data_IF_376808422672
#
_entry.id   IF_376808422672
#
_cell.length_a   1.000
_cell.length_b   1.000
_cell.length_c   1.000
_cell.angle_alpha   90.00
_cell.angle_beta   90.00
_cell.angle_gamma   90.00
#
_symmetry.space_group_name_H-M   'P 1'
#
loop_
_entity.id
_entity.type
_entity.pdbx_description
1 polymer ?
#
# COMPACT_ATOMS: atom_id res chain seq x y z
N UNK A 1 1.14 -13.41 -0.90
CA UNK A 1 1.22 -12.34 0.07
C UNK A 1 1.45 -13.28 1.40
N UNK A 2 2.85 -12.54 2.38
CA UNK A 2 2.60 -13.54 3.62
C UNK A 2 1.70 -12.06 4.56
N UNK A 3 0.17 -13.04 5.19
CA UNK A 3 -0.27 -12.35 6.34
C UNK A 3 0.74 -12.90 7.34
N UNK A 4 2.42 -12.38 7.52
CA UNK A 4 2.73 -12.97 9.05
C UNK A 4 2.10 -11.94 10.43
N UNK A 5 1.43 -13.40 10.70
CA UNK A 5 0.53 -12.98 12.29
C UNK A 5 2.32 -13.09 12.96
N UNK A 6 2.96 -11.82 13.47
CA UNK A 6 3.91 -11.25 14.12
C UNK A 6 3.76 -11.16 15.17
N UNK A 7 3.61 -12.61 16.11
CA UNK A 7 2.85 -12.51 17.88
C UNK A 7 4.10 -11.96 18.84
N UNK A 8 3.57 -10.68 19.46
CA UNK A 8 4.21 -10.03 20.33
C UNK A 8 5.21 -10.04 21.80
N UNK A 9 4.81 -11.68 21.43
CA UNK A 9 5.88 -12.44 22.60
C UNK A 9 7.04 -13.74 22.49
N UNK A 10 7.73 -13.03 22.22
CA UNK A 10 9.47 -14.12 22.07
C UNK A 10 10.52 -12.94 22.88
N UNK A 11 10.70 -13.29 24.07
CA UNK A 11 11.57 -13.11 25.23
C UNK A 11 13.41 -13.45 25.21
N UNK A 12 14.15 -12.38 24.77
CA UNK A 12 14.91 -12.27 25.32
C UNK A 12 16.39 -13.30 24.43
N UNK A 13 17.38 -12.50 23.96
CA UNK A 13 18.75 -12.30 24.72
C UNK A 13 19.53 -11.25 24.25
N UNK A 14 19.98 -10.14 24.95
CA UNK A 14 21.19 -9.36 24.31
C UNK A 14 22.15 -10.07 24.14
N UNK A 15 22.90 -8.94 23.11
CA UNK A 15 24.19 -8.61 23.04
C UNK A 15 24.54 -6.52 23.49
N UNK A 16 25.44 -6.56 24.08
CA UNK A 16 25.68 -4.76 24.46
C UNK A 16 26.43 -4.12 23.13
N UNK A 17 26.05 -3.42 23.27
CA UNK A 17 26.57 -1.96 21.73
C UNK A 17 27.38 -0.92 22.39
N UNK A 18 28.59 -0.97 21.75
CA UNK A 18 29.48 0.67 22.04
C UNK A 18 28.77 1.90 22.02
N UNK A 19 28.53 3.08 22.37
CA UNK A 19 28.43 4.24 22.40
C UNK A 19 29.32 4.73 20.90
N UNK A 20 28.32 5.14 20.13
CA UNK A 20 29.46 6.10 19.29
C UNK A 20 28.38 7.53 19.23
N UNK A 21 28.37 8.77 19.95
CA UNK A 21 27.93 9.90 19.40
C UNK A 21 27.66 10.75 18.07
N UNK A 22 27.28 10.48 17.25
CA UNK A 22 26.98 11.32 16.10
C UNK A 22 26.54 12.31 16.25
N UNK A 23 27.25 13.38 16.45
CA UNK A 23 27.21 14.92 16.16
C UNK A 23 26.44 15.51 14.79
N UNK A 24 25.16 15.88 15.24
CA UNK A 24 24.17 16.24 14.45
C UNK A 24 25.16 17.92 13.73
N UNK A 25 25.24 17.73 12.46
CA UNK A 25 26.06 18.45 11.02
C UNK A 25 24.68 18.72 10.25
N UNK A 26 24.23 19.63 9.85
CA UNK A 26 23.61 20.07 9.37
C UNK A 26 23.95 20.50 7.85
N UNK A 27 24.15 19.22 7.03
CA UNK A 27 25.32 19.38 5.42
C UNK A 27 23.84 19.95 4.54
N UNK A 28 22.95 21.02 4.24
CA UNK A 28 22.88 20.98 2.63
C UNK A 28 23.61 20.38 1.84
N UNK A 29 22.89 18.95 1.03
CA UNK A 29 23.34 18.33 0.22
C UNK A 29 22.59 18.16 -1.02
N UNK A 30 23.05 19.14 -1.78
CA UNK A 30 21.94 19.72 -3.05
C UNK A 30 22.25 18.29 -4.15
N UNK A 31 22.38 17.22 -3.36
CA UNK A 31 21.57 15.71 -4.30
C UNK A 31 20.43 15.44 -4.03
N UNK A 32 20.16 14.89 -5.58
CA UNK A 32 18.60 14.61 -5.61
C UNK A 32 18.50 12.90 -5.16
N UNK A 33 18.89 12.65 -3.80
CA UNK A 33 18.16 11.18 -3.49
C UNK A 33 17.20 10.88 -3.48
N UNK A 34 16.51 9.82 -4.35
CA UNK A 34 15.26 9.36 -4.45
C UNK A 34 14.96 8.83 -3.16
N UNK A 35 15.00 9.69 -1.67
CA UNK A 35 14.24 8.95 -1.03
C UNK A 35 12.71 8.44 -0.92
N UNK A 36 12.93 7.02 -0.54
CA UNK A 36 11.23 6.48 -1.04
C UNK A 36 10.16 8.06 -0.65
N UNK A 37 8.88 7.72 -1.45
CA UNK A 37 7.75 8.67 -0.88
C UNK A 37 7.14 7.87 0.28
N UNK A 38 6.98 8.56 0.86
CA UNK A 38 6.32 7.64 2.36
C UNK A 38 5.01 8.93 2.84
N UNK A 39 4.05 8.17 3.92
CA UNK A 39 2.71 8.77 3.90
C UNK A 39 2.31 7.78 4.90
N UNK A 40 1.03 8.83 5.64
CA UNK A 40 0.11 7.98 6.74
C UNK A 40 -1.00 7.58 5.78
N UNK A 41 -1.23 8.26 5.00
CA UNK A 41 -2.80 8.73 4.59
C UNK A 41 -2.59 8.58 3.09
N UNK A 42 -3.86 7.91 2.05
CA UNK A 42 -3.94 8.33 0.91
C UNK A 42 -4.85 9.60 0.65
N UNK A 43 -4.33 10.39 0.12
CA UNK A 43 -5.52 11.57 -0.29
C UNK A 43 -7.43 11.34 -0.59
N UNK A 44 -7.72 11.65 0.53
CA UNK A 44 -9.16 12.05 0.46
C UNK A 44 -10.09 12.95 -0.46
N UNK A 45 -11.12 13.43 -0.63
CA UNK A 45 -11.70 14.48 -1.22
C UNK A 45 -11.74 15.18 0.28
N UNK A 46 -12.32 16.51 -0.27
CA UNK A 46 -12.28 17.57 0.56
C UNK A 46 -13.88 17.19 1.16
N UNK A 47 -13.95 16.90 2.34
CA UNK A 47 -15.58 16.91 3.48
C UNK A 47 -15.57 15.32 2.96
N UNK A 48 -14.91 14.34 2.51
CA UNK A 48 -15.19 12.81 2.13
C UNK A 48 -15.30 13.00 4.10
N UNK A 49 -16.63 11.94 4.46
CA UNK A 49 -16.70 11.86 6.35
C UNK A 49 -15.65 10.80 6.69
N UNK A 50 -14.85 11.79 7.92
CA UNK A 50 -14.15 11.32 8.99
C UNK A 50 -14.88 10.24 9.47
N UNK A 51 -16.31 9.91 9.15
CA UNK A 51 -17.13 8.22 9.49
C UNK A 51 -15.70 7.40 10.35
N UNK A 52 -15.57 7.28 10.91
CA UNK A 52 -14.75 6.04 11.96
C UNK A 52 -15.84 5.02 11.21
N UNK A 53 -15.19 3.85 10.45
CA UNK A 53 -15.69 2.51 10.39
C UNK A 53 -16.68 2.52 11.37
N UNK A 54 -17.64 1.26 11.28
CA UNK A 54 -18.56 1.22 12.21
C UNK A 54 -18.04 -0.17 12.96
N UNK A 55 -16.61 -0.13 12.64
CA UNK A 55 -15.59 -1.38 13.23
C UNK A 55 -15.47 -0.99 14.35
N UNK A 56 -15.45 -2.16 15.73
CA UNK A 56 -14.58 -1.49 16.98
C UNK A 56 -13.01 -1.56 16.74
N UNK A 57 -12.35 -2.18 15.23
CA UNK A 57 -11.12 -2.25 15.03
C UNK A 57 -10.71 -1.29 13.74
N UNK A 58 -9.39 -0.69 14.20
CA UNK A 58 -8.89 0.27 12.55
C UNK A 58 -7.43 -0.13 13.02
N UNK A 59 -6.81 0.13 11.55
CA UNK A 59 -5.75 -0.04 10.73
C UNK A 59 -4.96 1.11 11.51
N UNK A 60 -4.16 1.21 12.24
CA UNK A 60 -3.18 2.14 12.07
C UNK A 60 -1.58 2.18 11.18
N UNK A 61 -1.73 2.88 10.22
CA UNK A 61 -1.32 2.42 8.65
C UNK A 61 -0.30 3.60 8.40
N UNK A 62 0.70 2.98 7.84
CA UNK A 62 1.79 3.85 6.70
C UNK A 62 2.31 2.83 5.67
N UNK A 63 2.25 3.76 4.34
CA UNK A 63 2.89 4.05 3.29
C UNK A 63 4.89 3.83 2.91
N UNK A 64 5.17 2.81 2.46
CA UNK A 64 6.56 3.47 1.64
C UNK A 64 6.65 3.30 0.16
N UNK A 65 7.38 3.61 -1.01
CA UNK A 65 7.45 3.45 -2.12
C UNK A 65 8.40 3.95 -2.47
N UNK A 66 9.19 3.49 -3.91
CA UNK A 66 10.39 3.69 -4.26
C UNK A 66 10.00 3.08 -5.70
N UNK A 67 10.14 4.04 -6.92
CA UNK A 67 10.16 3.75 -8.30
C UNK A 67 10.88 3.76 -9.12
N UNK A 68 11.30 2.38 -9.81
CA UNK A 68 12.68 2.18 -10.38
C UNK A 68 12.66 3.85 -11.55
N UNK A 69 11.90 4.02 -11.95
CA UNK A 69 11.61 4.92 -13.27
C UNK A 69 10.35 6.40 -13.11
N UNK A 70 10.51 7.07 -13.60
CA UNK A 70 9.56 8.04 -12.93
C UNK A 70 8.28 7.46 -13.81
N UNK A 71 7.17 7.75 -12.97
CA UNK A 71 5.40 7.32 -13.66
C UNK A 71 5.13 8.33 -14.76
N UNK A 72 4.59 7.22 -15.58
CA UNK A 72 4.06 7.72 -16.58
C UNK A 72 2.85 8.68 -16.58
N UNK A 73 2.68 10.02 -16.51
CA UNK A 73 1.69 10.96 -16.33
C UNK A 73 0.40 10.63 -16.17
N UNK A 74 -0.78 10.55 -15.90
CA UNK A 74 -2.10 10.06 -15.89
C UNK A 74 -2.70 10.99 -17.40
N UNK A 75 -3.11 10.38 -18.42
CA UNK A 75 -4.29 10.80 -19.46
C UNK A 75 -5.27 11.40 -19.23
N UNK A 76 -5.51 12.57 -20.14
CA UNK A 76 -6.82 13.54 -20.23
C UNK A 76 -8.04 12.03 -20.29
N UNK A 77 -9.00 12.39 -19.61
CA UNK A 77 -9.54 13.50 -18.51
C UNK A 77 -8.83 12.91 -17.13
N UNK A 78 -8.28 12.30 -16.90
CA UNK A 78 -8.13 11.88 -15.09
C UNK A 78 -7.03 13.09 -14.83
N UNK A 79 -6.10 13.45 -15.46
CA UNK A 79 -5.41 14.52 -15.51
C UNK A 79 -5.37 15.60 -16.31
N UNK A 80 -5.55 16.91 -16.15
CA UNK A 80 -5.32 17.62 -17.25
C UNK A 80 -4.39 19.18 -16.45
N UNK A 81 -3.26 19.40 -16.91
CA UNK A 81 -2.71 20.73 -16.49
C UNK A 81 -3.79 21.78 -16.72
N UNK A 82 -2.86 22.13 -15.42
CA UNK A 82 -4.06 23.93 -15.62
C UNK A 82 -3.70 24.81 -16.87
N UNK A 83 -4.16 25.21 -17.51
CA UNK A 83 -4.07 25.74 -19.18
C UNK A 83 -3.70 27.32 -18.58
N UNK A 84 -2.57 27.34 -19.55
CA UNK A 84 -1.33 28.60 -18.97
C UNK A 84 -2.11 30.32 -19.09
N UNK A 85 -3.27 30.30 -18.40
CA UNK A 85 -3.87 31.81 -18.88
C UNK A 85 -3.39 32.37 -17.64
N UNK A 86 -2.82 33.05 -17.30
CA UNK A 86 -2.44 34.05 -16.63
C UNK A 86 -2.96 34.99 -15.90
N UNK A 87 -4.13 34.85 -15.77
CA UNK A 87 -5.49 35.68 -15.46
C UNK A 87 -6.54 35.04 -14.32
N UNK A 88 -5.91 33.77 -13.63
CA UNK A 88 -6.45 32.85 -12.54
C UNK A 88 -5.84 33.73 -11.40
N UNK A 89 -6.95 34.82 -10.47
CA UNK A 89 -6.20 35.75 -9.50
C UNK A 89 -5.74 35.23 -8.27
N UNK A 90 -4.83 35.58 -7.96
CA UNK A 90 -3.88 35.12 -6.96
C UNK A 90 -4.58 34.90 -5.44
N UNK A 91 -6.28 34.61 -5.31
CA UNK A 91 -7.21 34.71 -4.13
C UNK A 91 -7.83 33.10 -3.55
N UNK A 92 -7.26 32.28 -4.36
CA UNK A 92 -7.50 30.54 -4.32
C UNK A 92 -6.63 30.27 -3.55
N UNK A 93 -6.14 30.45 -2.62
CA UNK A 93 -4.54 29.77 -1.71
C UNK A 93 -5.48 27.98 -1.38
N UNK A 94 -6.43 28.06 -1.17
CA UNK A 94 -6.87 26.48 -0.60
C UNK A 94 -7.80 25.28 -1.72
N UNK A 95 -8.03 26.67 -2.83
CA UNK A 95 -8.82 25.41 -3.76
C UNK A 95 -7.40 24.97 -5.17
N UNK A 96 -6.62 24.88 -4.98
CA UNK A 96 -5.20 25.06 -5.80
C UNK A 96 -4.53 24.08 -5.28
N UNK A 97 -4.39 23.06 -4.99
CA UNK A 97 -4.07 21.75 -3.99
C UNK A 97 -5.06 20.44 -5.29
N UNK A 98 -6.54 20.79 -4.94
CA UNK A 98 -7.57 19.51 -5.24
C UNK A 98 -7.63 19.51 -7.06
N UNK A 99 -7.07 20.73 -7.50
CA UNK A 99 -7.31 21.56 -8.92
C UNK A 99 -6.33 20.29 -9.61
N UNK A 100 -5.20 20.00 -9.00
CA UNK A 100 -3.83 19.19 -9.05
C UNK A 100 -4.14 17.91 -9.17
N UNK A 101 -5.01 17.71 -8.40
CA UNK A 101 -5.10 16.34 -8.35
C UNK A 101 -5.89 15.05 -9.51
N UNK A 102 -5.38 13.92 -9.83
CA UNK A 102 -6.50 13.21 -10.23
C UNK A 102 -7.54 13.33 -10.13
N UNK A 103 -8.59 12.74 -11.43
CA UNK A 103 -9.54 12.56 -10.80
C UNK A 103 -10.65 12.05 -11.67
N UNK A 104 -11.71 11.18 -11.31
CA UNK A 104 -12.79 9.75 -11.59
C UNK A 104 -14.20 10.60 -11.53
N UNK A 105 -14.90 10.88 -12.56
CA UNK A 105 -16.35 11.14 -12.21
C UNK A 105 -16.27 12.35 -11.15
N UNK A 106 -15.52 12.88 -11.39
CA UNK A 106 -15.66 14.67 -10.92
C UNK A 106 -15.06 14.62 -9.54
N UNK A 107 -14.66 12.99 -8.82
CA UNK A 107 -13.70 12.95 -7.39
C UNK A 107 -12.42 12.38 -7.88
N UNK A 108 -11.93 12.69 -6.24
CA UNK A 108 -10.35 12.19 -6.55
C UNK A 108 -9.66 10.85 -6.69
N UNK A 109 -8.79 10.65 -7.12
CA UNK A 109 -8.66 9.37 -7.35
C UNK A 109 -7.70 8.93 -6.40
N UNK A 110 -8.37 7.90 -5.42
CA UNK A 110 -7.59 7.61 -4.07
C UNK A 110 -6.39 7.15 -4.26
N UNK A 111 -5.51 6.58 -3.15
CA UNK A 111 -4.61 6.07 -3.40
C UNK A 111 -3.41 6.77 -3.65
N UNK A 112 -1.91 5.64 -3.89
CA UNK A 112 -0.82 7.04 -4.33
C UNK A 112 -0.04 5.80 -4.96
N UNK A 113 0.41 6.50 -6.43
CA UNK A 113 1.26 6.02 -7.26
C UNK A 113 3.02 5.81 -7.15
N UNK A 114 3.06 4.74 -7.68
CA UNK A 114 4.62 4.69 -6.58
C UNK A 114 4.89 4.03 -8.70
N UNK A 115 5.67 4.54 -9.35
CA UNK A 115 6.40 4.12 -10.71
C UNK A 115 4.75 3.15 -11.34
N UNK A 116 4.84 2.26 -11.53
CA UNK A 116 3.68 1.45 -12.16
C UNK A 116 2.80 1.48 -11.25
N UNK A 117 3.13 1.13 -9.96
CA UNK A 117 2.25 0.47 -8.67
C UNK A 117 1.27 1.37 -8.48
N UNK A 118 0.53 1.20 -7.01
CA UNK A 118 -0.21 1.91 -6.30
C UNK A 118 -0.54 1.09 -4.85
N UNK A 119 -0.27 2.61 -4.44
CA UNK A 119 -1.01 1.83 -2.65
C UNK A 119 -1.95 2.52 -2.34
N UNK A 120 -2.83 1.82 -1.59
CA UNK A 120 -4.35 2.69 -0.40
C UNK A 120 -3.78 2.29 0.79
N UNK A 121 -3.96 2.94 1.79
CA UNK A 121 -3.99 3.46 2.99
C UNK A 121 -5.40 3.56 3.93
N UNK A 122 -6.56 3.12 4.34
CA UNK A 122 -7.37 3.49 5.22
C UNK A 122 -7.39 2.89 6.19
N UNK A 123 -8.67 3.37 7.32
CA UNK A 123 -8.23 2.58 8.94
C UNK A 123 -8.97 0.84 8.68
N UNK A 124 -9.88 0.10 7.82
CA UNK A 124 -9.88 -1.19 7.47
C UNK A 124 -9.93 -1.76 5.96
N UNK A 125 -9.16 -1.00 4.86
CA UNK A 125 -8.92 -1.94 4.01
C UNK A 125 -7.58 -0.64 3.39
N UNK A 126 -6.58 -1.63 3.46
CA UNK A 126 -5.20 -1.36 2.87
C UNK A 126 -5.04 -2.21 1.77
N UNK A 127 -4.07 -1.58 0.76
CA UNK A 127 -3.89 -2.51 -0.60
C UNK A 127 -2.43 -1.92 -1.07
N UNK A 128 -2.06 -2.83 -2.19
CA UNK A 128 -1.08 -2.72 -2.72
C UNK A 128 -1.11 -3.56 -4.25
N UNK A 129 -1.28 -2.68 -5.30
CA UNK A 129 -1.09 -2.79 -6.69
C UNK A 129 0.26 -2.82 -7.71
N UNK A 130 0.60 -4.22 -7.92
CA UNK A 130 1.51 -4.24 -8.75
C UNK A 130 1.28 -4.00 -9.99
N UNK A 131 1.76 -2.25 -10.96
CA UNK A 131 1.06 -2.13 -12.19
C UNK A 131 2.21 -3.16 -13.19
N UNK A 132 1.56 -3.81 -14.51
CA UNK A 132 2.69 -4.35 -15.53
C UNK A 132 3.32 -3.56 -16.12
N UNK A 133 4.17 -3.55 -15.98
CA UNK A 133 5.27 -2.18 -16.74
C UNK A 133 5.13 -2.51 -18.05
N UNK A 134 4.63 -3.43 -18.93
CA UNK A 134 4.77 -3.90 -19.80
C UNK A 134 3.85 -2.51 -20.84
N UNK A 135 3.01 -2.60 -20.32
CA UNK A 135 2.21 -1.82 -21.08
C UNK A 135 2.59 -0.13 -21.21
N UNK A 136 3.59 0.41 -20.58
CA UNK A 136 4.34 1.39 -20.79
C UNK A 136 4.75 1.49 -22.53
N UNK A 137 4.92 0.54 -23.10
CA UNK A 137 5.47 0.27 -24.56
C UNK A 137 4.29 0.17 -25.23
N UNK A 138 2.94 0.40 -25.03
CA UNK A 138 2.01 0.52 -26.04
C UNK A 138 1.46 1.78 -25.75
N UNK A 139 0.42 2.35 -26.94
CA UNK A 139 0.33 4.12 -27.22
C UNK A 139 -0.69 4.36 -26.03
N UNK A 140 -1.50 3.60 -25.86
CA UNK A 140 -2.55 3.76 -24.75
C UNK A 140 -2.67 2.80 -23.42
N UNK A 141 -1.58 2.35 -23.59
CA UNK A 141 -0.78 1.92 -22.35
C UNK A 141 -0.61 2.81 -20.69
N UNK A 142 -1.40 2.38 -19.64
CA UNK A 142 -1.41 3.28 -18.84
C UNK A 142 -1.65 2.14 -17.64
N UNK A 143 -0.32 1.20 -16.56
CA UNK A 143 -0.43 0.25 -16.01
C UNK A 143 -0.50 1.29 -14.65
N UNK A 144 -0.11 2.61 -14.29
CA UNK A 144 0.13 3.11 -13.04
C UNK A 144 -1.87 3.77 -12.68
N UNK A 145 -2.07 3.87 -13.84
CA UNK A 145 -3.42 4.47 -13.82
C UNK A 145 -4.37 3.43 -13.20
N UNK A 146 -4.28 2.08 -14.24
CA UNK A 146 -5.28 0.62 -13.86
C UNK A 146 -5.12 0.63 -12.56
N UNK A 147 -3.81 0.61 -11.77
CA UNK A 147 -3.37 0.25 -10.47
C UNK A 147 -4.02 0.84 -9.70
N UNK A 148 -4.23 2.56 -10.07
CA UNK A 148 -4.61 3.48 -8.97
C UNK A 148 -6.27 3.36 -8.92
N UNK A 149 -6.82 3.05 -9.89
CA UNK A 149 -8.31 2.61 -10.46
C UNK A 149 -9.29 1.79 -9.24
N UNK A 150 -8.58 0.65 -9.24
CA UNK A 150 -8.87 -0.74 -8.81
C UNK A 150 -8.89 -0.06 -7.18
N UNK A 151 -7.55 0.01 -6.56
CA UNK A 151 -7.81 0.51 -5.58
C UNK A 151 -9.01 2.03 -4.81
N UNK A 152 -9.17 2.53 -5.76
CA UNK A 152 -10.12 3.79 -5.81
C UNK A 152 -11.35 3.13 -5.49
N UNK A 153 -11.66 2.45 -6.83
CA UNK A 153 -12.64 1.81 -6.71
C UNK A 153 -13.44 0.34 -5.84
N UNK A 154 -12.40 0.01 -4.92
CA UNK A 154 -12.51 -0.87 -4.52
C UNK A 154 -12.33 0.04 -3.02
N UNK A 155 -12.10 1.10 -2.79
CA UNK A 155 -11.86 1.82 -1.59
C UNK A 155 -13.30 2.01 -1.27
N UNK A 156 -13.93 2.71 -2.80
CA UNK A 156 -15.21 3.10 -2.56
C UNK A 156 -16.56 1.82 -2.35
N UNK A 157 -16.21 1.06 -2.88
CA UNK A 157 -17.19 -0.03 -2.32
C UNK A 157 -17.15 -0.78 -0.80
N UNK A 158 -16.02 -0.64 -0.41
CA UNK A 158 -15.68 -0.65 0.54
C UNK A 158 -16.75 0.04 1.83
N UNK A 159 -16.42 1.44 1.37
CA UNK A 159 -16.92 2.40 2.51
C UNK A 159 -18.64 2.44 2.19
N UNK A 160 -18.58 2.39 1.17
CA UNK A 160 -20.36 1.64 0.56
C UNK A 160 -20.80 0.82 1.19
N UNK A 161 -20.41 0.17 1.85
CA UNK A 161 -21.00 -1.20 2.14
C UNK A 161 -20.22 -1.24 3.68
N UNK A 162 -19.92 -0.29 4.42
CA UNK A 162 -19.26 -0.04 5.62
C UNK A 162 -18.07 -0.90 6.25
N UNK A 163 -17.83 -1.58 5.03
CA UNK A 163 -16.60 -2.37 5.20
C UNK A 163 -16.90 -3.79 5.63
N UNK A 164 -18.31 -4.32 5.30
CA UNK A 164 -18.77 -5.62 5.75
C UNK A 164 -20.30 -5.52 7.02
N UNK A 165 -19.77 -4.37 7.31
CA UNK A 165 -21.14 -4.61 8.49
C UNK A 165 -20.74 -5.28 9.46
N UNK A 166 -22.34 -5.01 10.06
CA UNK A 166 -22.46 -6.75 11.41
C UNK A 166 -22.75 -7.56 11.07
N UNK A 167 -23.31 -7.65 9.79
CA UNK A 167 -24.47 -8.58 9.35
C UNK A 167 -23.60 -9.76 8.43
N UNK A 168 -22.18 -9.59 8.29
CA UNK A 168 -21.61 -10.59 7.26
C UNK A 168 -21.74 -11.92 7.71
N UNK A 169 -21.77 -12.74 6.86
CA UNK A 169 -21.44 -14.57 7.48
C UNK A 169 -20.43 -14.84 7.88
N UNK A 170 -19.16 -14.02 7.88
CA UNK A 170 -18.19 -13.90 8.62
C UNK A 170 -17.37 -14.94 7.70
N UNK A 171 -17.76 -15.24 5.91
CA UNK A 171 -16.85 -15.77 4.83
C UNK A 171 -16.23 -14.90 3.99
N UNK A 172 -16.52 -13.61 4.48
CA UNK A 172 -15.25 -12.32 3.50
C UNK A 172 -15.38 -12.03 1.84
N UNK A 173 -16.46 -12.53 1.19
CA UNK A 173 -17.04 -12.77 0.01
C UNK A 173 -17.32 -11.53 -0.59
N UNK A 174 -17.28 -10.22 0.20
CA UNK A 174 -17.81 -8.80 0.19
C UNK A 174 -15.75 -8.16 -0.82
N UNK A 175 -15.19 -8.77 -0.28
CA UNK A 175 -14.03 -8.50 -0.52
C UNK A 175 -13.56 -8.75 -2.27
N UNK A 176 -13.98 -9.95 -2.57
CA UNK A 176 -14.20 -10.42 -3.98
C UNK A 176 -14.94 -9.80 -4.22
N UNK A 177 -16.01 -9.45 -4.15
CA UNK A 177 -17.27 -8.53 -4.80
C UNK A 177 -16.92 -7.17 -4.51
N UNK A 178 -16.16 -6.46 -4.31
CA UNK A 178 -15.38 -5.03 -3.65
C UNK A 178 -14.47 -5.28 -5.73
N UNK A 179 -13.58 -6.18 -5.23
CA UNK A 179 -12.96 -6.36 -6.39
C UNK A 179 -13.59 -6.33 -7.79
N UNK A 180 -14.50 -7.68 -8.29
CA UNK A 180 -14.87 -7.14 -9.08
C UNK A 180 -16.16 -5.97 -9.75
N UNK A 181 -16.29 -5.24 -9.01
CA UNK A 181 -16.90 -3.90 -8.67
C UNK A 181 -15.95 -3.09 -9.24
N UNK A 182 -14.93 -3.13 -8.86
CA UNK A 182 -13.86 -1.72 -9.03
C UNK A 182 -13.29 -2.14 -10.56
N UNK A 183 -12.89 -3.95 -11.22
CA UNK A 183 -13.01 -4.07 -11.96
C UNK A 183 -13.70 -3.66 -13.05
N UNK A 184 -15.34 -3.60 -12.96
CA UNK A 184 -15.91 -3.26 -14.05
C UNK A 184 -16.02 -2.05 -14.02
N UNK A 185 -15.84 -0.97 -13.10
CA UNK A 185 -15.89 0.88 -13.25
C UNK A 185 -14.76 0.88 -13.90
N UNK A 186 -13.22 0.33 -13.58
CA UNK A 186 -12.38 0.42 -13.81
C UNK A 186 -11.94 1.18 -15.45
N UNK A 187 -12.83 -0.66 -16.12
CA UNK A 187 -12.77 -1.06 -17.05
C UNK A 187 -14.22 0.38 -17.97
N UNK A 188 -15.01 0.49 -17.19
CA UNK A 188 -15.84 1.61 -17.64
C UNK A 188 -15.15 2.99 -17.74
N UNK A 189 -14.32 3.55 -16.75
CA UNK A 189 -13.79 4.79 -16.51
C UNK A 189 -12.64 4.77 -17.81
N UNK A 190 -12.20 3.77 -18.42
CA UNK A 190 -10.95 3.72 -18.78
C UNK A 190 -11.38 3.36 -20.43
N UNK A 191 -12.89 3.14 -21.23
CA UNK A 191 -13.19 3.16 -22.34
C UNK A 191 -13.72 4.79 -22.91
N UNK A 192 -13.84 5.13 -21.66
CA UNK A 192 -14.47 6.49 -22.48
C UNK A 192 -14.06 7.84 -22.01
N UNK A 193 -13.82 8.84 -22.44
CA UNK A 193 -13.75 9.45 -23.71
C UNK A 193 -12.73 8.98 -24.83
N UNK A 194 -11.76 8.50 -24.45
CA UNK A 194 -10.56 7.95 -24.62
C UNK A 194 -10.06 6.73 -24.20
N UNK A 195 -10.04 5.25 -25.10
CA UNK A 195 -9.58 4.51 -24.53
C UNK A 195 -8.44 3.48 -24.07
N UNK A 196 -7.93 3.75 -22.34
CA UNK A 196 -7.05 3.13 -22.20
C UNK A 196 -6.54 1.90 -21.44
N UNK A 197 -5.44 1.13 -21.76
CA UNK A 197 -5.66 -0.19 -21.46
C UNK A 197 -4.26 -0.18 -20.29
N UNK A 198 -4.03 -1.33 -19.28
CA UNK A 198 -3.57 -1.39 -18.81
C UNK A 198 -4.16 -3.00 -17.43
N UNK A 199 -2.99 -3.27 -16.90
CA UNK A 199 -3.24 -4.67 -16.24
C UNK A 199 -2.55 -4.37 -14.18
N UNK A 200 -3.48 -4.61 -13.58
CA UNK A 200 -2.31 -5.46 -12.29
C UNK A 200 -2.25 -6.39 -11.20
N UNK A 201 -1.57 -6.76 -10.58
CA UNK A 201 -1.59 -7.73 -9.80
C UNK A 201 -2.34 -6.52 -8.68
N UNK A 202 -3.21 -7.29 -8.05
CA UNK A 202 -4.03 -7.14 -6.57
C UNK A 202 -3.70 -7.63 -5.58
N UNK A 203 -3.16 -7.09 -4.51
CA UNK A 203 -3.15 -7.72 -3.10
C UNK A 203 -3.32 -6.45 -2.16
N UNK A 204 -5.12 -6.72 -1.59
CA UNK A 204 -6.07 -6.19 -0.63
C UNK A 204 -5.92 -7.15 0.74
N UNK A 205 -6.01 -5.95 1.74
CA UNK A 205 -6.60 -6.53 3.37
C UNK A 205 -7.65 -5.72 3.78
N UNK A 206 -8.55 -6.36 4.12
CA UNK A 206 -9.50 -5.97 4.29
C UNK A 206 -9.65 -6.39 6.38
N UNK A 207 -9.91 -5.12 7.14
CA UNK A 207 -10.46 -5.39 8.36
C UNK A 207 -11.27 -5.29 8.67
N UNK A 208 -11.63 -6.82 9.00
CA UNK A 208 -13.38 -7.57 9.75
C UNK A 208 -13.17 -7.44 11.17
N UNK A 209 -13.98 -7.81 11.05
CA UNK A 209 -14.73 -8.44 13.41
C UNK A 209 -15.84 -9.45 12.84
N UNK A 210 -15.68 -10.62 13.80
CA UNK A 210 -16.24 -11.19 14.17
C UNK A 210 -17.35 -11.21 15.88
N UNK A 211 -18.30 -11.29 15.57
CA UNK A 211 -19.37 -11.13 16.52
C UNK A 211 -19.18 -12.57 17.82
N UNK A 212 -18.85 -13.40 18.35
CA UNK A 212 -18.92 -14.55 19.30
C UNK A 212 -19.63 -14.15 20.64
N UNK A 213 -20.30 -15.09 21.14
CA UNK A 213 -21.00 -15.15 22.43
C UNK A 213 -20.94 -13.00 22.98
N UNK A 214 -21.06 -12.52 22.17
CA UNK A 214 -20.91 -10.97 22.87
C UNK A 214 -19.76 -10.19 22.87
N UNK A 215 -19.04 -10.72 22.24
CA UNK A 215 -17.24 -10.51 22.34
C UNK A 215 -16.91 -10.18 20.86
N UNK A 216 -16.30 -9.10 20.49
CA UNK A 216 -15.75 -8.66 18.91
C UNK A 216 -14.09 -9.55 19.01
N UNK A 217 -13.97 -9.93 18.10
CA UNK A 217 -13.27 -10.29 17.32
C UNK A 217 -12.12 -9.77 16.24
N UNK A 218 -11.11 -8.97 15.87
CA UNK A 218 -10.89 -8.89 14.29
C UNK A 218 -10.42 -10.13 13.62
N UNK A 219 -10.79 -9.76 12.24
CA UNK A 219 -10.35 -10.76 11.17
C UNK A 219 -9.61 -10.08 10.34
N UNK A 220 -8.80 -10.83 9.49
CA UNK A 220 -8.07 -9.90 8.25
C UNK A 220 -8.63 -10.80 6.44
N UNK A 221 -9.58 -10.42 5.88
CA UNK A 221 -9.91 -10.73 4.62
C UNK A 221 -8.78 -10.18 3.32
N UNK A 222 -7.95 -11.53 3.58
CA UNK A 222 -6.70 -11.00 1.80
C UNK A 222 -7.45 -11.83 1.14
N UNK A 223 -7.42 -10.78 -0.20
CA UNK A 223 -7.63 -11.08 -1.47
C UNK A 223 -6.43 -10.75 -2.50
N UNK A 224 -5.85 -11.62 -3.33
CA UNK A 224 -5.23 -11.44 -4.12
C UNK A 224 -5.55 -11.84 -5.63
N UNK A 225 -5.06 -11.32 -6.91
CA UNK A 225 -5.88 -11.27 -8.14
C UNK A 225 -4.19 -10.86 -9.20
N UNK A 226 -3.48 -12.39 -9.28
CA UNK A 226 -2.89 -12.66 -10.76
C UNK A 226 -2.87 -11.80 -11.68
N UNK A 227 -1.94 -11.41 -12.73
CA UNK A 227 -2.35 -11.16 -14.20
C UNK A 227 -1.88 -12.61 -15.18
N UNK A 228 -2.92 -13.25 -15.69
CA UNK A 228 -2.63 -14.31 -16.62
C UNK A 228 -3.84 -14.66 -16.95
N UNK A 229 -3.94 -14.63 -18.03
CA UNK A 229 -5.17 -14.67 -18.76
C UNK A 229 -6.47 -13.79 -18.60
N UNK A 230 -7.53 -14.03 -19.02
CA UNK A 230 -9.26 -13.42 -18.49
C UNK A 230 -9.34 -13.35 -17.43
N UNK A 231 -8.51 -13.47 -16.70
CA UNK A 231 -8.64 -13.17 -14.70
C UNK A 231 -9.88 -12.46 -14.47
N UNK A 232 -11.23 -12.59 -13.82
CA UNK A 232 -11.65 -11.57 -13.21
C UNK A 232 -11.44 -12.19 -11.60
N UNK A 233 -11.89 -10.96 -11.01
CA UNK A 233 -12.12 -11.27 -9.65
C UNK A 233 -12.67 -12.03 -8.81
N UNK A 234 -14.22 -11.68 -9.49
CA UNK A 234 -15.10 -13.37 -9.20
C UNK A 234 -14.54 -14.43 -9.20
N UNK A 235 -13.99 -15.05 -10.18
CA UNK A 235 -13.56 -16.21 -10.73
C UNK A 235 -12.22 -16.58 -10.36
N UNK A 236 -11.17 -15.75 -10.27
CA UNK A 236 -9.60 -15.87 -10.18
C UNK A 236 -8.91 -15.31 -8.51
N UNK A 237 -10.10 -14.58 -8.43
CA UNK A 237 -9.45 -13.86 -6.90
C UNK A 237 -9.52 -15.27 -5.90
N UNK A 238 -7.75 -15.53 -5.59
CA UNK A 238 -7.59 -16.16 -4.05
C UNK A 238 -8.14 -15.36 -3.10
N UNK A 239 -8.86 -15.34 -2.21
CA UNK A 239 -9.46 -14.84 -1.00
C UNK A 239 -9.07 -15.73 0.34
N UNK A 240 -8.38 -15.37 1.67
CA UNK A 240 -8.04 -15.72 2.65
C UNK A 240 -8.43 -15.52 3.79
N UNK A 241 -9.34 -15.98 4.42
CA UNK A 241 -9.27 -15.23 6.71
C UNK A 241 -7.61 -15.60 7.03
N UNK A 242 -7.42 -14.60 7.79
CA UNK A 242 -6.97 -14.94 8.52
C UNK A 242 -7.38 -13.93 10.18
N UNK A 243 -7.19 -14.99 11.19
CA UNK A 243 -7.66 -14.78 12.50
C UNK A 243 -6.20 -13.42 12.76
N UNK A 244 -6.85 -12.17 13.26
CA UNK A 244 -5.90 -11.32 13.82
C UNK A 244 -5.89 -10.72 15.21
N UNK A 245 -5.50 -10.36 16.31
CA UNK A 245 -5.12 -10.00 17.63
C UNK A 245 -4.75 -8.90 17.05
N UNK A 246 -5.21 -7.62 18.33
CA UNK A 246 -4.72 -6.51 18.65
C UNK A 246 -2.95 -6.72 18.90
N UNK A 247 -2.17 -5.52 18.21
CA UNK A 247 -1.00 -5.30 17.87
C UNK A 247 -0.40 -6.50 16.78
N UNK A 248 -1.30 -7.02 16.05
CA UNK A 248 -0.57 -7.91 14.99
C UNK A 248 -0.54 -6.31 13.72
N UNK A 249 0.73 -7.17 13.39
CA UNK A 249 1.20 -6.10 11.99
C UNK A 249 0.82 -6.93 10.66
N UNK A 250 0.18 -6.24 9.93
CA UNK A 250 -0.48 -6.59 8.37
C UNK A 250 0.41 -5.83 7.55
N UNK A 251 1.10 -6.58 6.17
CA UNK A 251 1.85 -6.11 5.35
C UNK A 251 1.20 -6.18 4.24
N UNK A 252 1.39 -5.43 3.21
CA UNK A 252 0.51 -5.23 1.95
C UNK A 252 1.58 -4.75 1.09
N UNK A 253 2.09 -5.45 0.22
CA UNK A 253 3.72 -5.22 -0.59
C UNK A 253 3.22 -5.88 -2.30
N UNK A 254 3.90 -5.23 -2.95
CA UNK A 254 3.95 -5.36 -4.57
C UNK A 254 5.48 -6.58 -4.70
N UNK A 255 5.30 -7.31 -5.55
CA UNK A 255 6.58 -8.23 -6.04
C UNK A 255 7.92 -7.42 -5.64
N UNK A 256 8.23 -6.21 -6.02
CA UNK A 256 9.75 -5.82 -5.99
C UNK A 256 10.08 -5.88 -4.57
N UNK A 257 9.76 -6.20 -3.53
CA UNK A 257 9.99 -6.45 -2.22
C UNK A 257 10.05 -7.90 -2.27
N UNK A 258 9.32 -8.91 -3.10
CA UNK A 258 9.19 -10.60 -2.29
C UNK A 258 10.05 -11.07 -3.41
N UNK A 259 10.72 -10.26 -4.88
CA UNK A 259 11.64 -10.72 -5.61
C UNK A 259 13.20 -10.58 -5.39
N UNK A 260 13.08 -9.46 -4.30
CA UNK A 260 14.29 -9.22 -3.65
C UNK A 260 14.20 -9.11 -2.51
N UNK A 261 13.61 -10.04 -1.25
CA UNK A 261 13.81 -10.33 0.50
C UNK A 261 12.78 -11.77 0.23
N UNK A 262 13.63 -12.62 1.08
CA UNK A 262 12.78 -13.90 1.71
C UNK A 262 11.78 -13.44 2.28
N UNK A 263 10.82 -14.38 2.91
CA UNK A 263 9.76 -14.16 4.29
C UNK A 263 10.35 -13.68 5.52
N UNK A 264 11.34 -14.41 5.70
CA UNK A 264 12.09 -14.05 7.28
C UNK A 264 12.67 -12.84 7.06
N UNK A 265 13.30 -12.37 6.18
CA UNK A 265 13.93 -11.20 5.56
C UNK A 265 12.99 -9.87 6.10
N UNK A 266 11.65 -10.11 5.72
CA UNK A 266 10.89 -9.23 5.34
C UNK A 266 10.52 -9.16 7.26
N UNK A 267 9.77 -10.36 7.79
CA UNK A 267 9.18 -10.45 9.34
C UNK A 267 10.46 -9.79 10.21
N UNK A 268 11.91 -10.47 9.67
CA UNK A 268 13.02 -9.50 10.78
C UNK A 268 12.80 -7.99 10.61
N UNK A 269 13.13 -7.32 9.57
CA UNK A 269 13.23 -5.97 9.04
C UNK A 269 11.80 -4.90 9.92
N UNK A 270 10.36 -5.81 9.41
CA UNK A 270 9.71 -4.96 10.03
C UNK A 270 9.68 -5.35 11.75
N UNK A 271 9.70 -6.08 12.70
CA UNK A 271 9.88 -6.20 13.93
C UNK A 271 11.34 -5.19 14.20
N UNK A 272 12.35 -5.37 13.49
CA UNK A 272 13.42 -4.86 14.04
C UNK A 272 13.28 -2.89 13.61
N UNK A 273 12.84 -2.75 12.82
CA UNK A 273 12.38 -1.11 12.45
C UNK A 273 11.47 -1.05 13.42
N UNK A 274 10.33 -1.80 13.90
CA UNK A 274 9.14 -1.50 15.22
C UNK A 274 9.68 -1.48 16.34
N UNK A 275 10.91 -2.06 16.47
CA UNK A 275 11.49 -1.79 17.90
C UNK A 275 12.06 -0.86 18.02
N UNK A 276 13.14 -0.28 16.84
CA UNK A 276 14.22 0.99 16.86
C UNK A 276 13.11 2.16 16.23
N UNK A 277 11.85 2.12 16.24
CA UNK A 277 11.33 3.61 16.53
C UNK A 277 10.38 3.65 17.65
N UNK A 278 10.01 2.31 18.77
CA UNK A 278 9.82 2.70 19.86
C UNK A 278 10.72 3.70 20.33
N UNK A 279 12.23 2.42 20.64
CA UNK A 279 13.22 3.09 21.85
C UNK A 279 13.65 4.21 21.41
N UNK A 280 13.37 5.00 20.00
CA UNK A 280 13.56 6.65 20.01
C UNK A 280 12.27 7.20 20.39
N UNK A 281 10.70 6.38 21.50
CA UNK A 281 9.81 7.40 21.63
C UNK A 281 9.91 7.45 22.77
N UNK A 282 9.94 9.12 23.94
CA UNK A 282 9.97 9.32 25.03
C UNK A 282 8.74 8.34 25.61
N UNK A 283 8.85 7.73 26.80
CA UNK A 283 8.04 6.59 28.04
C UNK A 283 7.04 7.67 28.49
N UNK A 284 6.85 8.72 28.23
CA UNK A 284 5.66 9.96 28.53
C UNK A 284 4.89 9.90 27.50
N UNK A 285 4.89 9.43 26.41
CA UNK A 285 3.87 9.94 25.29
C UNK A 285 2.63 9.03 25.14
N UNK A 286 1.75 9.49 25.65
CA UNK A 286 0.14 8.62 25.35
C UNK A 286 0.27 8.48 23.76
N UNK A 287 0.21 6.81 23.96
CA UNK A 287 0.42 6.33 22.20
C UNK A 287 -1.28 7.02 21.20
N UNK A 288 -1.25 7.70 20.33
CA UNK A 288 -1.92 7.97 19.69
C UNK A 288 -2.15 7.13 18.72
N UNK A 289 -3.47 7.44 17.65
CA UNK A 289 -3.56 6.75 16.93
C UNK A 289 -2.55 6.91 15.60
N UNK A 290 -2.04 8.45 15.51
CA UNK A 290 -1.20 9.49 14.65
C UNK A 290 0.12 8.50 14.75
N UNK A 291 0.49 8.68 15.91
CA UNK A 291 1.55 8.05 16.61
C UNK A 291 2.50 6.65 16.03
N UNK A 292 1.10 5.75 16.07
CA UNK A 292 1.47 4.32 15.85
C UNK A 292 1.05 4.52 13.94
N UNK A 293 0.69 5.02 13.06
CA UNK A 293 0.48 5.11 11.82
C UNK A 293 2.18 5.74 11.74
N UNK A 294 2.67 6.38 12.05
CA UNK A 294 4.06 6.89 12.28
C UNK A 294 4.94 5.64 12.11
N UNK A 295 5.21 4.68 13.29
CA UNK A 295 5.45 3.88 13.39
C UNK A 295 5.58 2.80 12.67
N UNK A 296 4.37 2.48 11.67
CA UNK A 296 3.91 1.93 10.56
C UNK A 296 5.05 2.36 9.79
N UNK A 297 4.39 3.57 9.09
CA UNK A 297 5.18 4.11 8.15
C UNK A 297 6.68 3.82 8.04
N UNK A 298 7.56 4.33 9.05
CA UNK A 298 8.80 3.49 9.12
C UNK A 298 9.11 2.11 9.21
N UNK A 299 8.48 1.21 9.58
CA UNK A 299 8.57 0.25 9.26
C UNK A 299 8.27 -0.47 7.27
N UNK A 300 7.55 0.13 7.18
CA UNK A 300 7.18 0.39 5.66
C UNK A 300 8.51 0.66 4.97
N UNK A 301 9.25 1.81 5.00
CA UNK A 301 10.52 2.43 5.01
C UNK A 301 11.67 1.75 4.96
N UNK A 302 11.56 0.61 6.23
CA UNK A 302 12.98 0.51 6.59
C UNK A 302 12.85 -0.83 5.50
N UNK A 303 11.42 -1.84 5.35
CA UNK A 303 11.18 -2.61 4.08
C UNK A 303 11.78 -2.09 2.86
N UNK A 304 11.02 -0.92 2.34
CA UNK A 304 11.43 -0.74 0.64
C UNK A 304 12.83 -0.54 0.80
N UNK A 305 13.60 0.27 2.23
CA UNK A 305 14.93 -0.07 1.93
C UNK A 305 15.65 -0.96 1.84
N UNK A 306 15.55 -2.02 2.23
CA UNK A 306 16.00 -3.37 2.55
C UNK A 306 15.90 -3.91 0.95
N UNK A 307 14.43 -3.93 0.61
CA UNK A 307 14.43 -4.62 -0.47
C UNK A 307 15.61 -3.81 -1.74
N UNK A 308 15.07 -2.60 -1.90
CA UNK A 308 15.99 -1.63 -3.14
C UNK A 308 17.33 -2.47 -2.75
N UNK A 309 17.54 -2.17 -1.83
CA UNK A 309 19.20 -2.28 -1.50
C UNK A 309 19.99 -3.47 -2.08
N UNK A 310 18.68 -4.57 -2.20
CA UNK A 310 18.50 -6.07 -2.99
C UNK A 310 18.07 -6.21 -4.38
N UNK A 311 17.98 -5.15 -4.69
CA UNK A 311 17.10 -4.91 -5.97
C UNK A 311 17.99 -3.87 -7.35
N UNK A 312 18.70 -3.02 -6.29
CA UNK A 312 20.28 -2.59 -7.38
C UNK A 312 21.31 -3.11 -7.48
N UNK A 313 21.59 -3.90 -6.35
CA UNK A 313 22.79 -5.78 -6.40
C UNK A 313 22.67 -6.38 -7.57
N UNK A 314 23.74 -6.02 -8.37
CA UNK A 314 23.54 -7.00 -9.62
C UNK A 314 24.25 -8.41 -9.03
N UNK A 315 24.91 -8.61 -8.19
CA UNK A 315 25.48 -9.76 -7.47
C UNK A 315 25.08 -10.57 -6.40
N UNK A 316 23.73 -9.44 -5.97
CA UNK A 316 23.39 -10.41 -4.40
C UNK A 316 21.93 -11.06 -5.10
N UNK A 317 21.95 -12.50 -3.94
CA UNK A 317 21.24 -13.33 -4.13
C UNK A 317 20.13 -13.15 -3.15
N UNK A 318 19.14 -13.53 -4.39
CA UNK A 318 17.47 -12.63 -4.33
C UNK A 318 16.59 -13.92 -4.78
N UNK A 319 15.10 -13.85 -4.24
CA UNK A 319 14.21 -14.95 -4.23
C UNK A 319 14.17 -14.89 -5.80
N UNK A 320 14.21 -13.56 -6.27
CA UNK A 320 14.08 -14.11 -7.73
C UNK A 320 14.64 -14.52 -8.72
N UNK A 321 15.96 -14.13 -8.36
CA UNK A 321 17.34 -15.40 -8.84
C UNK A 321 17.45 -16.65 -8.38
N UNK A 322 16.82 -17.03 -7.87
CA UNK A 322 16.81 -18.61 -7.11
C UNK A 322 15.60 -19.24 -7.97
N UNK A 323 14.52 -18.18 -8.40
CA UNK A 323 13.35 -18.86 -9.02
C UNK A 323 13.51 -18.92 -10.54
N UNK A 324 14.55 -17.94 -11.19
CA UNK A 324 15.03 -17.74 -12.42
C UNK A 324 15.66 -19.05 -12.79
N UNK A 325 16.50 -19.58 -11.76
CA UNK A 325 17.34 -20.51 -11.43
C UNK A 325 16.70 -21.91 -11.69
N UNK A 326 15.26 -22.29 -10.96
CA UNK A 326 14.85 -23.04 -11.03
C UNK A 326 14.13 -23.57 -11.99
N UNK A 327 13.29 -22.42 -12.84
CA UNK A 327 13.16 -22.24 -13.96
C UNK A 327 13.76 -22.49 -15.00
N UNK A 328 15.00 -22.93 -14.79
CA UNK A 328 16.21 -23.02 -16.49
C UNK A 328 16.81 -21.53 -16.79
N UNK A 329 16.81 -20.61 -15.96
CA UNK A 329 17.01 -19.23 -16.64
C UNK A 329 18.37 -18.73 -15.93
N UNK A 330 19.80 -18.42 -15.96
CA UNK A 330 20.61 -18.18 -16.12
C UNK A 330 20.60 -16.38 -15.85
N UNK A 331 19.64 -15.98 -14.96
CA UNK A 331 20.04 -14.99 -13.83
C UNK A 331 20.50 -14.55 -12.51
N UNK A 332 21.01 -13.58 -12.13
CA UNK A 332 22.10 -13.50 -11.14
C UNK A 332 21.61 -11.87 -10.40
N UNK A 333 21.79 -11.25 -9.52
CA UNK A 333 21.34 -10.29 -8.88
C UNK A 333 20.36 -10.02 -8.49
N UNK A 334 19.90 -8.92 -7.98
CA UNK A 334 18.54 -8.48 -7.52
C UNK A 334 17.39 -8.23 -8.78
N UNK A 335 16.26 -8.19 -8.36
CA UNK A 335 15.13 -7.32 -9.87
C UNK A 335 14.99 -6.09 -9.30
N UNK A 336 15.12 -5.46 -10.30
CA UNK A 336 15.09 -4.13 -10.24
C UNK A 336 13.94 -3.61 -10.90
N UNK A 337 12.92 -3.70 -9.08
CA UNK A 337 10.77 -3.50 -10.27
C UNK A 337 10.77 -2.08 -9.11
N UNK A 338 9.41 -1.68 -9.28
CA UNK A 338 8.58 -1.19 -8.10
C UNK A 338 8.74 -1.30 -7.30
N UNK A 339 8.58 -0.75 -5.86
CA UNK A 339 8.81 -1.64 -4.83
C UNK A 339 8.10 -0.48 -3.72
N UNK A 340 6.40 -1.58 -3.29
CA UNK A 340 5.76 -0.88 -2.98
C UNK A 340 5.51 -1.07 -1.06
N UNK A 341 5.52 -0.77 -0.27
CA UNK A 341 4.88 -1.09 0.99
C UNK A 341 3.92 -0.51 1.61
N UNK A 342 2.63 -0.60 2.47
CA UNK A 342 2.09 -0.38 3.45
C UNK A 342 1.86 -1.44 4.58
N UNK A 343 2.01 -0.73 5.36
CA UNK A 343 2.44 -1.30 6.77
C UNK A 343 1.24 -0.71 7.60
N UNK A 344 0.76 -1.79 8.43
CA UNK A 344 -0.77 -1.62 9.19
C UNK A 344 -0.46 -2.01 10.40
N UNK A 345 -0.98 -1.81 12.23
CA UNK A 345 -0.95 -2.44 13.09
C UNK A 345 -2.66 -2.28 13.35
N UNK A 346 -2.84 -3.58 13.70
CA UNK A 346 -4.54 -3.68 14.16
C UNK A 346 -4.76 -3.24 15.31
N UNK A 347 -5.40 -2.57 15.83
CA UNK A 347 -5.67 -1.73 17.22
C UNK A 347 -7.58 -1.89 16.86
N UNK A 348 -7.91 -1.67 18.62
CA UNK A 348 -8.94 -1.57 19.12
C UNK A 348 -9.75 0.10 18.98
N UNK A 349 -10.43 0.17 18.59
CA UNK A 349 -10.92 1.93 18.86
C UNK A 349 -11.31 2.19 20.30
N UNK A 350 -10.57 3.03 21.06
CA UNK A 350 -11.43 3.52 22.23
C UNK A 350 -13.21 4.10 22.07
N UNK A 351 -14.01 3.34 22.40
CA UNK A 351 -15.29 4.17 22.23
C UNK A 351 -15.79 5.60 23.21
#
# INVERSE_FOLDING_TARGET
MLALQLKHQCRCRSPRILHIALTRRRLRHDDRSRDPQVGLATPLPDGAPKRASPSPYYFAAGYAGWAKRLTRPFPPPFFSPPSGSFSDPLSTHNRSQDRRRPKVNGEIIRGVTVGDDAVLVSDNLIGANDGVGAWAQREKGCAPLWSRLILHFCALAAEKDGHGGEDSDGEGDQLVRYMGDAYKQTKEALSDPNEWLGTTTSSLALLHYLKEKGKTRPVVFVAQLGTNSPDTPEENAVLSKVDVEEDDIVLAMTDGVTDNLWEEEISETAINALHEWHDKMDKDDNISEELLAEGMRYVAQEIVLAARKIAEDPFAGSPFMERAVEEGLAIEGGKLDDISVVAAVCKKRQG
#
